data_IF_571987301341
#
_entry.id   IF_571987301341
#
_cell.length_a   1.000
_cell.length_b   1.000
_cell.length_c   1.000
_cell.angle_alpha   90.00
_cell.angle_beta   90.00
_cell.angle_gamma   90.00
#
_symmetry.space_group_name_H-M   'P 1'
#
loop_
_entity.id
_entity.type
_entity.pdbx_description
1 polymer ?
#
# COMPACT_ATOMS: atom_id res chain seq x y z
N UNK A 1 3.10 -32.54 -66.66
CA UNK A 1 4.28 -32.84 -66.88
C UNK A 1 4.90 -32.55 -65.75
N UNK A 2 5.41 -33.66 -64.67
CA UNK A 2 6.27 -33.53 -64.18
C UNK A 2 7.51 -33.69 -64.12
N UNK A 3 8.24 -33.24 -63.12
CA UNK A 3 9.98 -33.23 -63.17
C UNK A 3 10.03 -33.22 -61.57
N UNK A 4 10.76 -34.23 -61.35
CA UNK A 4 11.09 -34.43 -59.99
C UNK A 4 12.77 -34.18 -59.69
N UNK A 5 12.53 -33.41 -58.47
CA UNK A 5 13.81 -33.85 -57.62
C UNK A 5 15.30 -34.70 -57.75
N UNK A 6 16.05 -33.72 -57.22
CA UNK A 6 17.25 -34.31 -56.92
C UNK A 6 18.13 -33.62 -55.71
N UNK A 7 18.14 -33.81 -54.25
CA UNK A 7 18.67 -33.70 -53.24
C UNK A 7 20.32 -33.88 -53.29
N UNK A 8 21.06 -33.19 -52.60
CA UNK A 8 22.01 -33.54 -51.99
C UNK A 8 22.13 -32.40 -50.40
N UNK A 9 22.62 -33.48 -49.46
CA UNK A 9 23.01 -32.74 -47.76
C UNK A 9 24.06 -33.01 -47.50
N UNK A 10 24.83 -31.34 -47.17
CA UNK A 10 25.75 -31.33 -46.04
C UNK A 10 25.13 -31.02 -44.71
N UNK A 11 26.23 -31.92 -43.35
CA UNK A 11 26.13 -32.42 -42.36
C UNK A 11 27.09 -31.72 -41.58
N UNK A 12 27.32 -30.95 -40.51
CA UNK A 12 27.73 -31.09 -39.25
C UNK A 12 27.76 -29.47 -38.82
N UNK A 13 27.37 -29.65 -37.25
CA UNK A 13 27.04 -29.83 -36.25
C UNK A 13 27.17 -29.09 -35.24
N UNK A 14 25.59 -29.40 -34.19
CA UNK A 14 25.11 -28.66 -33.45
C UNK A 14 26.43 -28.90 -31.94
N UNK A 15 26.61 -27.63 -30.91
CA UNK A 15 27.37 -27.62 -30.30
C UNK A 15 26.55 -28.08 -29.08
N UNK A 16 27.22 -29.02 -28.13
CA UNK A 16 27.36 -29.97 -27.47
C UNK A 16 27.56 -29.29 -26.28
N UNK A 17 26.47 -29.23 -25.59
CA UNK A 17 26.38 -29.06 -24.16
C UNK A 17 26.20 -29.91 -23.21
N UNK A 18 27.08 -30.78 -22.91
CA UNK A 18 26.63 -32.02 -21.85
C UNK A 18 26.03 -31.46 -20.81
N UNK A 19 24.68 -31.87 -19.86
CA UNK A 19 24.47 -31.65 -19.30
C UNK A 19 24.02 -33.60 -18.32
N UNK A 20 24.95 -33.82 -17.40
CA UNK A 20 24.82 -35.24 -16.63
C UNK A 20 23.76 -35.06 -15.76
N UNK A 21 22.85 -36.31 -16.33
CA UNK A 21 21.88 -36.56 -15.01
C UNK A 21 22.14 -37.20 -14.02
N UNK A 22 22.46 -36.66 -12.62
CA UNK A 22 22.12 -37.60 -11.48
C UNK A 22 22.03 -36.65 -10.58
N UNK A 23 21.70 -37.28 -9.19
CA UNK A 23 21.01 -37.84 -8.50
C UNK A 23 19.83 -37.01 -7.67
N UNK A 24 18.73 -38.13 -7.25
CA UNK A 24 17.69 -37.18 -6.13
C UNK A 24 18.42 -36.77 -5.21
N UNK A 25 18.11 -35.52 -4.68
CA UNK A 25 17.35 -35.08 -3.45
C UNK A 25 16.17 -34.63 -3.59
N UNK A 26 15.31 -35.49 -2.55
CA UNK A 26 13.81 -34.99 -2.08
C UNK A 26 14.03 -33.79 -1.32
N UNK A 27 13.91 -32.79 -1.93
CA UNK A 27 13.41 -31.31 -1.17
C UNK A 27 12.06 -30.67 -2.18
N UNK A 28 11.35 -31.30 -2.26
CA UNK A 28 9.81 -30.13 -2.38
C UNK A 28 9.18 -29.61 -0.87
N UNK A 29 10.35 -28.63 -0.98
CA UNK A 29 9.89 -26.89 -0.37
C UNK A 29 9.69 -26.35 -1.39
N UNK A 30 7.83 -26.58 -2.05
CA UNK A 30 7.16 -25.61 -2.83
C UNK A 30 7.27 -24.08 -2.89
N UNK A 31 8.67 -23.76 -3.37
CA UNK A 31 8.78 -22.21 -2.77
C UNK A 31 7.86 -21.00 -3.22
N UNK A 32 6.92 -20.81 -2.31
CA UNK A 32 5.77 -19.52 -2.57
C UNK A 32 6.37 -18.49 -3.37
N UNK A 33 5.67 -17.95 -4.47
CA UNK A 33 6.05 -17.13 -5.31
C UNK A 33 5.28 -15.84 -5.07
N UNK A 34 5.31 -14.90 -4.27
CA UNK A 34 4.76 -13.61 -4.53
C UNK A 34 4.83 -12.60 -5.53
N UNK A 35 5.12 -12.84 -6.76
CA UNK A 35 5.42 -12.27 -8.01
C UNK A 35 4.67 -12.20 -9.12
N UNK A 36 3.75 -11.00 -8.88
CA UNK A 36 2.26 -11.05 -9.51
C UNK A 36 1.92 -11.77 -10.91
N UNK A 37 3.49 -11.91 -11.80
CA UNK A 37 3.00 -12.92 -12.69
C UNK A 37 2.86 -14.69 -12.20
N UNK A 38 3.39 -14.88 -10.90
CA UNK A 38 3.58 -16.67 -10.42
C UNK A 38 2.91 -16.81 -9.64
N UNK A 39 2.19 -15.45 -8.52
CA UNK A 39 1.73 -15.92 -7.28
C UNK A 39 0.56 -17.01 -7.57
N UNK A 40 -0.06 -18.00 -7.20
CA UNK A 40 -0.98 -19.10 -6.90
C UNK A 40 -2.77 -18.05 -6.44
N UNK A 41 -3.54 -18.58 -7.04
CA UNK A 41 -4.86 -18.30 -6.53
C UNK A 41 -4.98 -19.09 -4.97
N UNK A 42 -4.33 -20.02 -4.38
CA UNK A 42 -4.10 -20.64 -3.19
C UNK A 42 -3.45 -19.48 -2.36
N UNK A 43 -2.11 -19.25 -2.87
CA UNK A 43 -0.91 -18.10 -2.72
C UNK A 43 -1.87 -16.88 -1.87
N UNK A 44 -2.75 -16.63 -2.86
CA UNK A 44 -3.04 -15.13 -3.15
C UNK A 44 -4.59 -15.15 -1.91
N UNK A 45 -5.24 -16.43 -1.88
CA UNK A 45 -6.49 -16.33 -0.90
C UNK A 45 -6.10 -16.55 0.47
N UNK A 46 -4.49 -16.91 0.66
CA UNK A 46 -4.40 -17.54 2.31
C UNK A 46 -3.68 -16.49 2.11
N UNK A 47 -2.75 -15.22 1.77
CA UNK A 47 -2.34 -13.87 2.36
C UNK A 47 -3.23 -13.05 2.59
N UNK A 48 -4.89 -13.11 1.32
CA UNK A 48 -6.17 -12.21 1.69
C UNK A 48 -6.34 -12.58 3.42
N UNK A 49 -6.67 -14.39 3.76
CA UNK A 49 -7.22 -14.56 4.98
C UNK A 49 -6.46 -13.73 6.34
N UNK A 50 -5.26 -13.43 5.60
CA UNK A 50 -4.60 -12.85 6.91
C UNK A 50 -4.54 -11.27 7.18
N UNK A 51 -5.21 -10.79 6.50
CA UNK A 51 -5.62 -9.05 6.31
C UNK A 51 -6.22 -8.75 7.26
N UNK A 52 -7.23 -9.30 8.36
CA UNK A 52 -7.85 -8.79 9.12
C UNK A 52 -6.75 -8.47 10.60
N UNK A 53 -5.91 -9.83 10.74
CA UNK A 53 -4.92 -9.54 11.96
C UNK A 53 -4.18 -8.69 11.18
N UNK A 54 -3.42 -8.73 10.48
CA UNK A 54 -2.49 -7.57 9.72
C UNK A 54 -2.71 -6.36 10.34
N UNK A 55 -4.04 -5.73 9.26
CA UNK A 55 -4.29 -4.66 9.83
C UNK A 55 -4.56 -4.01 11.41
N UNK A 56 -4.98 -4.75 12.38
CA UNK A 56 -5.68 -4.56 13.33
C UNK A 56 -3.46 -4.59 14.47
N UNK A 57 -2.94 -5.25 13.93
CA UNK A 57 -1.19 -5.69 14.67
C UNK A 57 -0.66 -4.20 14.00
N UNK A 58 -0.69 -3.85 13.05
CA UNK A 58 -0.07 -2.43 12.06
C UNK A 58 -0.21 -1.14 13.15
N UNK A 59 -2.18 -0.78 12.72
CA UNK A 59 -2.94 -0.15 13.57
C UNK A 59 -1.97 -0.17 15.28
N UNK A 60 -2.03 -1.45 15.90
CA UNK A 60 -1.92 -1.38 17.43
C UNK A 60 -0.08 -0.71 17.18
N UNK A 61 0.42 -1.47 16.58
CA UNK A 61 1.97 -1.24 16.66
C UNK A 61 2.30 0.37 16.31
N UNK A 62 1.47 0.66 15.56
CA UNK A 62 1.82 2.45 15.41
C UNK A 62 1.05 3.50 16.52
N UNK A 63 0.29 2.71 17.00
CA UNK A 63 -0.43 3.53 18.32
C UNK A 63 0.91 3.61 19.82
N UNK A 64 1.33 2.32 19.37
CA UNK A 64 2.52 2.07 20.35
C UNK A 64 3.74 3.03 20.39
N UNK A 65 4.45 2.64 19.38
CA UNK A 65 5.60 3.64 18.53
C UNK A 65 5.00 5.16 19.03
N UNK A 66 3.99 6.11 18.67
CA UNK A 66 3.58 7.26 19.05
C UNK A 66 3.57 7.40 20.37
N UNK A 67 2.92 6.49 21.42
CA UNK A 67 3.23 6.57 22.85
C UNK A 67 4.77 6.69 23.54
N UNK A 68 5.60 5.69 22.88
CA UNK A 68 6.72 5.74 23.13
C UNK A 68 7.78 6.70 22.76
N UNK A 69 7.17 7.46 21.69
CA UNK A 69 7.89 8.55 21.23
C UNK A 69 7.31 9.89 21.54
N UNK A 70 6.04 9.69 22.83
CA UNK A 70 5.88 10.96 23.31
C UNK A 70 6.33 11.01 24.60
N UNK A 71 6.90 9.49 25.60
CA UNK A 71 7.62 9.70 26.60
C UNK A 71 8.97 10.54 26.52
N UNK A 72 9.56 10.15 25.30
CA UNK A 72 11.19 10.49 25.21
C UNK A 72 11.02 12.26 25.12
N UNK A 73 10.11 12.90 24.68
CA UNK A 73 10.22 14.44 25.09
C UNK A 73 9.94 14.90 26.29
N UNK A 74 9.82 14.65 27.43
CA UNK A 74 9.90 15.44 28.89
C UNK A 74 11.21 16.36 28.74
N UNK A 75 11.23 17.27 29.42
CA UNK A 75 11.57 18.79 29.60
C UNK A 75 12.86 18.50 30.43
N UNK A 76 13.70 18.98 29.62
CA UNK A 76 15.06 18.96 30.17
C UNK A 76 15.27 19.39 31.45
N UNK A 77 15.65 18.64 31.96
CA UNK A 77 16.36 18.75 33.71
C UNK A 77 17.30 18.87 33.63
N UNK A 78 17.89 19.58 34.69
CA UNK A 78 19.32 19.99 34.85
C UNK A 78 19.53 18.86 35.01
N UNK A 79 21.26 18.77 34.79
CA UNK A 79 22.53 17.87 35.32
C UNK A 79 22.75 17.64 36.61
N UNK A 80 22.72 16.46 37.51
CA UNK A 80 23.46 16.99 38.77
C UNK A 80 23.26 15.07 38.47
N UNK A 81 24.99 14.72 38.52
CA UNK A 81 25.17 13.67 38.89
C UNK A 81 24.95 12.14 39.38
N UNK A 82 25.65 11.61 38.44
CA UNK A 82 25.70 9.53 38.59
C UNK A 82 24.56 8.67 39.81
N UNK A 83 24.46 7.77 39.45
CA UNK A 83 24.23 6.39 39.84
C UNK A 83 23.82 5.62 38.04
N UNK A 84 25.00 4.18 38.18
CA UNK A 84 24.60 3.87 36.81
C UNK A 84 23.29 2.60 37.33
N UNK A 85 22.48 2.80 36.54
CA UNK A 85 21.59 1.33 36.40
C UNK A 85 21.55 1.12 35.31
N UNK A 86 22.03 0.07 34.51
CA UNK A 86 21.45 -0.52 33.18
C UNK A 86 20.34 -0.51 32.70
N UNK A 87 20.06 -0.58 31.40
CA UNK A 87 18.72 -0.95 31.27
C UNK A 87 17.91 -2.02 30.85
N UNK A 88 17.29 -2.18 31.69
CA UNK A 88 16.72 -3.65 31.70
C UNK A 88 15.14 -3.55 32.37
N UNK A 89 14.36 -3.11 30.67
CA UNK A 89 13.37 -4.05 31.23
C UNK A 89 12.34 -3.48 29.93
N UNK A 90 11.47 -4.13 29.17
CA UNK A 90 10.37 -3.35 28.57
C UNK A 90 10.07 -2.89 29.63
N UNK A 91 9.47 -1.35 28.58
CA UNK A 91 8.32 -0.45 29.05
C UNK A 91 6.92 -1.06 29.39
N UNK A 92 6.82 -1.71 30.73
CA UNK A 92 5.08 -2.37 30.38
C UNK A 92 4.52 -1.28 30.40
N UNK A 93 3.62 -1.21 29.59
CA UNK A 93 2.66 -0.08 29.02
C UNK A 93 1.74 -0.47 30.32
N UNK A 94 0.97 1.13 30.81
CA UNK A 94 0.40 1.23 31.91
C UNK A 94 -1.34 0.85 31.47
N UNK A 95 -2.19 -0.19 32.36
CA UNK A 95 -2.95 -0.74 32.00
C UNK A 95 -4.48 0.04 31.37
N UNK A 96 -4.24 1.68 31.52
CA UNK A 96 -4.53 3.02 30.97
C UNK A 96 -4.04 2.73 29.53
N UNK A 97 -3.25 3.21 29.36
CA UNK A 97 -2.28 3.05 28.14
C UNK A 97 -2.93 1.56 27.02
N UNK A 98 -2.41 0.99 27.45
CA UNK A 98 -3.20 -0.26 26.80
C UNK A 98 -4.55 -0.32 26.12
N UNK A 99 -5.79 -0.20 27.48
CA UNK A 99 -7.11 0.50 26.90
C UNK A 99 -7.20 1.42 25.80
N UNK A 100 -6.59 2.60 26.05
CA UNK A 100 -6.82 3.32 25.22
C UNK A 100 -6.05 2.62 23.54
N UNK A 101 -4.82 2.04 23.97
CA UNK A 101 -4.46 1.28 22.39
C UNK A 101 -5.66 0.48 21.72
N UNK A 102 -6.22 -0.15 22.79
CA UNK A 102 -7.68 -1.07 22.41
C UNK A 102 -8.68 -0.33 21.58
N UNK A 103 -9.09 0.70 22.42
CA UNK A 103 -10.39 1.47 22.52
C UNK A 103 -10.02 1.84 20.34
N UNK A 104 -8.65 2.90 20.44
CA UNK A 104 -8.67 3.67 19.07
C UNK A 104 -8.51 2.23 18.21
N UNK A 105 -7.91 0.98 18.47
CA UNK A 105 -7.82 0.72 17.52
C UNK A 105 -8.89 -0.03 16.77
N UNK A 106 -9.78 -0.67 17.77
CA UNK A 106 -11.45 -1.12 18.17
C UNK A 106 -11.69 0.17 16.94
N UNK A 107 -11.72 1.19 17.23
CA UNK A 107 -12.61 2.61 16.31
C UNK A 107 -11.95 2.64 14.87
N UNK A 108 -10.35 2.51 14.52
CA UNK A 108 -9.88 1.95 13.26
C UNK A 108 -10.37 0.92 12.71
N UNK A 109 -10.41 -0.02 13.07
CA UNK A 109 -11.07 -1.50 12.75
C UNK A 109 -12.25 -1.38 11.97
N UNK A 110 -13.44 -0.57 12.86
CA UNK A 110 -14.95 -0.26 12.49
C UNK A 110 -14.61 0.93 11.30
N UNK A 111 -13.97 1.60 11.31
CA UNK A 111 -13.78 2.63 9.98
C UNK A 111 -13.08 2.04 9.05
N UNK A 112 -12.54 1.11 9.25
CA UNK A 112 -11.66 -0.14 7.83
C UNK A 112 -13.07 -0.86 7.46
N UNK A 113 -13.85 -1.47 8.00
CA UNK A 113 -15.32 -2.22 7.95
C UNK A 113 -15.80 -1.40 7.07
N UNK A 114 -16.17 0.18 7.91
CA UNK A 114 -16.80 1.09 7.06
C UNK A 114 -16.74 1.29 5.80
N UNK A 115 -14.90 1.87 5.40
CA UNK A 115 -14.85 2.36 3.60
C UNK A 115 -14.84 0.56 2.70
N UNK A 116 -15.26 -0.41 3.14
CA UNK A 116 -14.82 -2.01 2.71
C UNK A 116 -16.51 -2.16 2.29
N UNK A 117 -17.12 -2.07 3.23
CA UNK A 117 -18.56 -2.49 3.41
C UNK A 117 -19.53 -1.64 3.50
N UNK A 118 -19.80 -0.81 4.33
CA UNK A 118 -20.97 -0.07 4.92
C UNK A 118 -20.87 1.37 3.39
N UNK A 119 -19.88 2.42 3.55
CA UNK A 119 -19.74 3.22 2.95
C UNK A 119 -20.56 2.78 1.15
N UNK A 120 -19.37 1.78 0.44
CA UNK A 120 -20.13 1.21 -0.79
C UNK A 120 -21.46 0.94 -0.97
N UNK A 121 -22.29 0.43 0.52
CA UNK A 121 -23.82 0.19 0.25
C UNK A 121 -24.48 1.28 0.50
N UNK A 122 -24.30 2.62 0.87
CA UNK A 122 -24.76 3.70 1.12
C UNK A 122 -24.86 4.70 0.11
N UNK A 123 -23.78 4.47 -0.67
CA UNK A 123 -23.74 5.05 -2.15
C UNK A 123 -24.55 4.17 -3.28
N UNK A 124 -24.25 3.20 -3.10
CA UNK A 124 -25.36 2.30 -4.01
C UNK A 124 -26.76 2.82 -3.72
N UNK A 125 -27.00 2.58 -2.52
CA UNK A 125 -28.60 2.59 -1.87
C UNK A 125 -29.30 3.89 -2.48
N UNK A 126 -27.99 5.05 -2.23
CA UNK A 126 -28.29 6.56 -2.70
C UNK A 126 -28.57 6.91 -4.06
N UNK A 127 -27.69 5.44 -4.49
CA UNK A 127 -27.75 5.92 -6.53
C UNK A 127 -29.26 5.22 -6.74
N UNK A 128 -29.92 4.47 -5.95
CA UNK A 128 -31.70 3.59 -6.06
C UNK A 128 -32.09 5.02 -5.73
N UNK A 129 -32.10 5.62 -4.77
CA UNK A 129 -33.09 6.49 -4.30
C UNK A 129 -33.32 7.69 -5.23
N UNK A 130 -32.43 8.27 -6.11
CA UNK A 130 -32.83 9.26 -6.55
C UNK A 130 -34.02 9.49 -7.66
N UNK A 131 -34.63 8.95 -7.06
CA UNK A 131 -35.98 9.20 -8.02
C UNK A 131 -37.29 9.76 -7.22
N UNK A 132 -36.87 10.17 -5.61
CA UNK A 132 -37.98 10.72 -5.25
C UNK A 132 -38.27 12.09 -5.22
N UNK A 133 -39.02 13.06 -5.69
CA UNK A 133 -38.81 14.59 -5.99
C UNK A 133 -38.44 15.32 -4.28
N UNK A 134 -37.44 16.20 -4.35
CA UNK A 134 -37.58 17.36 -3.35
C UNK A 134 -36.31 17.79 -3.11
N UNK A 135 -34.98 17.41 -2.50
CA UNK A 135 -33.73 17.65 -2.31
C UNK A 135 -32.75 17.25 -2.46
N UNK A 136 -32.42 16.11 -2.86
CA UNK A 136 -31.51 15.29 -2.86
C UNK A 136 -30.66 15.56 -4.17
N UNK A 137 -29.41 15.49 -4.76
CA UNK A 137 -28.70 15.48 -5.93
C UNK A 137 -29.45 13.74 -6.32
N UNK A 138 -29.97 14.18 -7.74
CA UNK A 138 -30.23 12.39 -8.74
C UNK A 138 -28.82 11.82 -8.77
N UNK A 139 -28.89 10.27 -8.44
CA UNK A 139 -28.05 9.62 -7.99
C UNK A 139 -26.64 9.03 -7.24
N UNK A 140 -25.52 8.59 -7.65
CA UNK A 140 -24.64 8.48 -6.67
C UNK A 140 -23.84 9.92 -6.04
N UNK A 141 -23.57 9.92 -4.62
CA UNK A 141 -22.60 11.06 -4.48
C UNK A 141 -21.86 10.74 -3.42
N UNK A 142 -21.14 11.43 -2.80
CA UNK A 142 -20.40 11.47 -1.46
C UNK A 142 -21.23 12.88 -0.55
N UNK A 143 -21.15 12.65 0.34
CA UNK A 143 -21.11 13.90 1.62
C UNK A 143 -20.29 14.19 1.82
N UNK A 144 -20.28 15.12 2.55
CA UNK A 144 -18.70 15.56 3.23
C UNK A 144 -18.12 15.16 4.31
N UNK A 145 -18.57 14.64 5.35
CA UNK A 145 -18.33 13.84 6.15
C UNK A 145 -17.78 12.61 5.67
N UNK A 146 -18.38 11.86 4.75
CA UNK A 146 -17.97 10.75 4.43
C UNK A 146 -16.39 11.10 3.55
N UNK A 147 -16.24 12.13 2.68
CA UNK A 147 -14.77 12.11 2.28
C UNK A 147 -13.80 12.57 3.10
N UNK A 148 -14.23 13.03 4.01
CA UNK A 148 -13.46 13.39 5.92
C UNK A 148 -12.92 12.01 6.60
N UNK A 149 -14.22 11.14 6.52
CA UNK A 149 -13.64 9.80 7.05
C UNK A 149 -13.15 8.84 6.31
N UNK A 150 -13.41 9.18 4.80
CA UNK A 150 -12.31 8.26 3.28
C UNK A 150 -10.98 9.18 3.71
N UNK A 151 -10.64 10.05 4.35
CA UNK A 151 -9.33 10.91 4.17
C UNK A 151 -8.59 10.20 5.39
N UNK A 152 -9.46 10.32 6.66
CA UNK A 152 -8.93 9.51 8.14
C UNK A 152 -8.81 8.44 7.83
N UNK A 153 -9.17 7.41 7.16
CA UNK A 153 -9.22 6.01 6.80
C UNK A 153 -7.87 6.00 6.18
N UNK A 154 -7.71 6.43 4.98
CA UNK A 154 -6.33 6.76 4.34
C UNK A 154 -4.98 7.59 4.82
N UNK A 155 -5.30 7.93 5.79
CA UNK A 155 -4.23 8.33 6.28
C UNK A 155 -3.43 7.68 7.55
N UNK A 156 -4.80 7.11 8.22
CA UNK A 156 -4.51 5.88 9.77
C UNK A 156 -3.94 4.45 8.96
N UNK A 157 -4.37 4.74 7.27
CA UNK A 157 -4.19 2.72 6.68
C UNK A 157 -2.81 3.14 6.28
N UNK A 158 -2.88 4.25 5.53
CA UNK A 158 -1.47 4.44 4.91
C UNK A 158 -0.03 5.16 5.35
N UNK A 159 0.67 6.27 4.37
CA UNK A 159 1.47 7.09 5.22
C UNK A 159 0.77 8.52 6.03
N UNK A 160 1.01 8.95 6.96
CA UNK A 160 -0.17 10.11 7.26
C UNK A 160 0.60 11.39 6.29
N UNK A 161 -0.62 12.11 6.15
CA UNK A 161 -0.02 13.52 5.76
C UNK A 161 -1.34 14.51 5.89
N UNK A 162 -0.93 15.00 6.90
CA UNK A 162 -1.63 15.87 8.16
C UNK A 162 -2.31 16.83 7.22
N UNK A 163 -1.84 18.00 6.36
CA UNK A 163 -2.25 19.03 5.23
C UNK A 163 -3.11 18.48 4.48
N UNK A 164 -3.19 17.30 4.26
CA UNK A 164 -4.22 16.83 3.37
C UNK A 164 -5.96 16.69 3.88
N UNK A 165 -5.60 16.57 5.33
CA UNK A 165 -7.23 16.62 6.43
C UNK A 165 -7.70 18.11 6.02
N UNK A 166 -6.80 19.35 6.38
CA UNK A 166 -7.11 20.38 6.15
C UNK A 166 -7.70 21.01 4.82
N UNK A 167 -7.27 20.27 4.07
CA UNK A 167 -7.94 20.84 2.53
C UNK A 167 -8.93 20.19 2.23
N UNK A 168 -8.85 19.28 2.44
CA UNK A 168 -10.59 18.39 2.30
C UNK A 168 -11.03 19.16 3.22
N UNK A 169 -11.68 19.53 4.56
CA UNK A 169 -12.49 20.29 5.11
C UNK A 169 -12.49 21.59 4.66
N UNK A 170 -11.70 22.15 4.26
CA UNK A 170 -12.12 23.46 3.50
C UNK A 170 -13.15 23.47 2.52
N UNK A 171 -13.42 22.05 1.68
CA UNK A 171 -14.00 22.15 0.55
C UNK A 171 -15.73 22.73 0.99
N UNK A 172 -16.34 23.09 -0.08
CA UNK A 172 -17.61 23.51 -0.12
C UNK A 172 -19.18 22.13 -0.35
N UNK A 173 -19.70 22.19 0.51
CA UNK A 173 -20.41 20.44 0.25
C UNK A 173 -21.20 20.36 -0.87
N UNK A 174 -21.57 22.08 -1.39
CA UNK A 174 -21.93 21.37 -3.13
C UNK A 174 -20.60 21.31 -4.40
N UNK A 175 -19.72 21.79 -3.81
CA UNK A 175 -18.72 20.98 -4.89
C UNK A 175 -18.12 19.42 -4.20
N UNK A 176 -18.45 18.94 -3.43
CA UNK A 176 -17.92 17.58 -3.10
C UNK A 176 -19.01 16.78 -3.86
N UNK A 177 -20.22 17.32 -3.66
CA UNK A 177 -21.94 16.43 -4.30
C UNK A 177 -21.47 16.57 -5.60
N UNK A 178 -21.37 17.70 -6.09
CA UNK A 178 -21.11 18.03 -8.35
C UNK A 178 -20.43 16.96 -7.97
N UNK A 179 -19.26 17.25 -7.64
CA UNK A 179 -18.05 17.19 -8.44
C UNK A 179 -17.92 15.39 -8.35
N UNK A 180 -18.71 14.62 -7.23
CA UNK A 180 -18.43 13.03 -6.57
C UNK A 180 -19.46 12.34 -7.66
N UNK A 181 -20.70 13.11 -7.50
CA UNK A 181 -21.89 12.72 -8.77
C UNK A 181 -21.52 12.89 -10.00
N UNK A 182 -20.73 14.06 -10.36
CA UNK A 182 -19.94 14.03 -12.27
C UNK A 182 -19.01 12.95 -12.10
N UNK A 183 -18.62 12.30 -11.35
CA UNK A 183 -17.11 11.56 -11.21
C UNK A 183 -18.01 9.84 -11.34
N UNK A 184 -18.51 9.72 -11.06
CA UNK A 184 -19.27 8.24 -10.78
C UNK A 184 -20.61 8.13 -11.93
N UNK A 185 -21.15 9.26 -12.46
CA UNK A 185 -21.85 9.07 -14.11
C UNK A 185 -20.99 9.01 -15.14
N UNK A 186 -19.29 9.77 -14.80
CA UNK A 186 -18.19 9.24 -16.09
C UNK A 186 -17.87 8.43 -16.01
N UNK A 187 -18.31 7.34 -14.83
CA UNK A 187 -17.66 5.82 -15.25
C UNK A 187 -17.37 5.06 -16.27
N UNK A 188 -16.66 4.56 -17.08
CA UNK A 188 -16.34 3.80 -18.17
C UNK A 188 -17.03 2.77 -18.45
N UNK A 189 -18.29 2.04 -19.50
CA UNK A 189 -18.78 1.34 -19.95
C UNK A 189 -17.99 -0.21 -20.78
N UNK A 190 -16.92 0.59 -20.52
CA UNK A 190 -15.75 -0.34 -21.87
C UNK A 190 -15.46 -1.38 -20.97
N UNK A 191 -15.58 -2.44 -21.89
CA UNK A 191 -14.79 -3.93 -20.69
C UNK A 191 -13.24 -3.27 -21.30
N UNK A 192 -12.57 -3.63 -19.70
CA UNK A 192 -10.94 -3.49 -19.54
C UNK A 192 -10.22 -4.40 -20.69
N UNK A 193 -10.75 -5.26 -20.70
CA UNK A 193 -9.77 -6.47 -21.36
C UNK A 193 -9.59 -6.19 -23.29
N UNK A 194 -11.13 -6.11 -23.19
CA UNK A 194 -11.57 -5.51 -24.86
C UNK A 194 -11.08 -4.31 -25.03
N UNK A 195 -11.01 -3.15 -24.80
CA UNK A 195 -10.46 -1.61 -25.04
C UNK A 195 -10.12 -1.11 -23.42
N UNK A 196 -8.74 -1.32 -23.76
CA UNK A 196 -8.41 -1.11 -22.15
C UNK A 196 -7.99 0.68 -22.28
N UNK A 197 -8.22 1.02 -23.24
CA UNK A 197 -7.71 2.50 -23.82
C UNK A 197 -9.23 3.50 -23.26
N UNK A 198 -10.18 2.75 -23.44
CA UNK A 198 -11.48 3.32 -23.58
C UNK A 198 -11.85 2.87 -21.38
N UNK A 199 -11.74 1.85 -21.34
CA UNK A 199 -12.52 1.56 -20.27
C UNK A 199 -11.22 2.49 -18.94
N UNK A 200 -10.09 3.33 -19.30
CA UNK A 200 -9.77 3.97 -18.29
C UNK A 200 -10.14 4.68 -17.32
N UNK A 201 -10.91 5.14 -16.15
CA UNK A 201 -11.60 6.34 -15.97
C UNK A 201 -11.60 7.78 -16.02
N UNK A 202 -10.45 8.32 -16.99
CA UNK A 202 -9.94 9.15 -17.00
C UNK A 202 -11.03 10.54 -16.14
N UNK A 203 -12.00 10.92 -16.96
CA UNK A 203 -12.77 12.39 -16.81
C UNK A 203 -13.49 12.07 -15.71
N UNK A 204 -13.74 10.12 -15.09
CA UNK A 204 -14.31 10.36 -13.50
C UNK A 204 -12.88 10.72 -12.73
N UNK A 205 -11.53 10.56 -12.86
CA UNK A 205 -10.76 10.95 -12.37
C UNK A 205 -10.64 12.47 -12.27
N UNK A 206 -10.33 13.21 -13.44
CA UNK A 206 -10.54 14.38 -13.69
C UNK A 206 -11.56 15.05 -12.99
N UNK A 207 -12.66 14.94 -12.63
CA UNK A 207 -13.93 15.46 -12.11
C UNK A 207 -13.49 15.73 -10.80
N UNK A 208 -13.18 14.67 -9.96
CA UNK A 208 -12.39 14.54 -8.67
C UNK A 208 -11.12 15.84 -8.14
N UNK A 209 -9.97 15.42 -9.24
CA UNK A 209 -8.91 16.18 -8.37
C UNK A 209 -8.65 17.87 -8.87
N UNK A 210 -9.97 17.71 -10.11
CA UNK A 210 -9.55 19.37 -10.55
C UNK A 210 -10.50 20.46 -9.25
N UNK A 211 -11.78 19.83 -9.28
CA UNK A 211 -12.55 20.88 -7.88
C UNK A 211 -12.28 20.73 -7.02
N UNK A 212 -11.56 19.30 -6.19
CA UNK A 212 -11.70 19.22 -4.52
C UNK A 212 -10.35 19.06 -4.21
N UNK A 213 -9.93 20.54 -3.24
CA UNK A 213 -8.64 20.67 -2.99
C UNK A 213 -8.14 19.25 -2.16
N UNK A 214 -6.71 18.88 -1.91
CA UNK A 214 -6.80 17.36 -0.86
C UNK A 214 -7.00 16.22 -2.26
N UNK A 215 -7.91 16.44 -3.03
CA UNK A 215 -7.92 15.22 -3.70
C UNK A 215 -6.86 15.20 -4.90
N UNK A 216 -5.71 14.40 -4.76
CA UNK A 216 -5.15 14.09 -5.95
C UNK A 216 -5.26 12.02 -6.66
N UNK A 217 -4.60 11.78 -7.78
CA UNK A 217 -5.13 10.74 -8.62
C UNK A 217 -5.31 9.79 -7.16
N UNK A 218 -4.30 9.77 -6.62
CA UNK A 218 -4.49 8.57 -5.13
C UNK A 218 -5.81 8.32 -4.43
N UNK A 219 -6.42 10.24 -4.06
CA UNK A 219 -7.84 10.22 -3.30
C UNK A 219 -8.88 9.93 -4.34
N UNK A 220 -8.68 10.51 -5.65
CA UNK A 220 -9.52 10.37 -6.56
C UNK A 220 -9.50 8.88 -7.07
N UNK A 221 -9.04 8.25 -7.26
CA UNK A 221 -9.30 6.58 -7.11
C UNK A 221 -9.61 5.72 -6.30
N UNK A 222 -9.54 6.01 -5.10
CA UNK A 222 -10.06 5.79 -3.90
C UNK A 222 -11.07 5.68 -3.64
N UNK A 223 -11.70 6.44 -4.22
CA UNK A 223 -13.32 7.11 -4.12
C UNK A 223 -14.09 6.44 -5.06
N UNK A 224 -13.27 6.13 -5.94
CA UNK A 224 -13.79 5.25 -7.40
C UNK A 224 -13.89 4.20 -6.99
N UNK A 225 -13.12 3.60 -6.21
CA UNK A 225 -12.77 2.12 -6.10
C UNK A 225 -14.05 1.82 -5.00
N UNK A 226 -14.56 2.56 -3.97
CA UNK A 226 -15.55 2.57 -3.14
C UNK A 226 -16.97 2.34 -3.68
N UNK A 227 -16.77 3.59 -4.46
CA UNK A 227 -18.04 3.71 -5.47
C UNK A 227 -18.26 2.58 -6.77
N UNK A 228 -17.62 2.01 -6.86
CA UNK A 228 -17.73 0.77 -7.93
C UNK A 228 -17.54 -0.77 -7.04
N UNK A 229 -17.48 -1.02 -5.59
CA UNK A 229 -17.44 -2.60 -4.93
C UNK A 229 -18.55 -3.14 -5.45
N UNK A 230 -20.18 -2.50 -5.29
CA UNK A 230 -21.20 -3.37 -5.96
C UNK A 230 -21.38 -3.09 -7.52
N UNK A 231 -20.69 -2.76 -8.56
CA UNK A 231 -20.73 -2.61 -9.30
C UNK A 231 -20.16 -4.21 -10.36
N UNK A 232 -20.96 -4.14 -11.59
CA UNK A 232 -20.09 -4.93 -12.49
C UNK A 232 -18.58 -5.14 -12.22
N UNK A 233 -17.97 -6.25 -12.18
CA UNK A 233 -16.55 -6.52 -12.02
C UNK A 233 -15.84 -5.59 -13.01
N UNK A 234 -16.04 -5.07 -14.29
CA UNK A 234 -15.52 -4.99 -15.25
C UNK A 234 -15.34 -3.56 -15.11
N UNK A 235 -16.46 -2.88 -13.98
CA UNK A 235 -16.48 -1.38 -13.96
C UNK A 235 -15.77 -1.05 -12.79
N UNK A 236 -15.37 -1.99 -12.09
CA UNK A 236 -14.60 -1.90 -11.02
C UNK A 236 -13.26 -0.76 -10.99
N UNK A 237 -13.06 -0.54 -10.07
CA UNK A 237 -11.97 0.99 -10.48
C UNK A 237 -11.05 0.29 -9.35
N UNK A 238 -9.56 0.02 -9.58
CA UNK A 238 -8.41 -0.31 -8.56
C UNK A 238 -7.89 1.38 -7.75
N UNK A 239 -7.83 0.87 -6.16
CA UNK A 239 -7.19 1.90 -5.66
C UNK A 239 -6.16 1.94 -5.49
N UNK A 240 -5.28 3.45 -6.28
CA UNK A 240 -3.87 3.67 -5.86
C UNK A 240 -3.16 3.75 -4.73
N UNK A 241 -3.00 2.43 -3.77
CA UNK A 241 -2.70 2.62 -3.05
C UNK A 241 -0.64 2.79 -3.19
N UNK A 242 0.06 2.88 -2.12
CA UNK A 242 1.36 2.61 -2.12
C UNK A 242 1.90 1.22 -2.33
N UNK A 243 0.82 0.53 -1.65
CA UNK A 243 1.41 -1.31 -1.47
C UNK A 243 0.89 -1.57 -2.56
N UNK A 244 -0.18 -1.76 -3.38
CA UNK A 244 -0.26 -1.87 -4.54
C UNK A 244 0.73 -1.57 -5.29
N UNK A 245 0.75 -0.40 -5.59
CA UNK A 245 2.08 0.60 -7.04
C UNK A 245 3.30 -0.15 -6.64
N UNK A 246 3.94 -0.42 -4.77
CA UNK A 246 5.01 -1.09 -4.74
C UNK A 246 4.97 -2.28 -5.29
N UNK A 247 3.75 -3.68 -5.04
CA UNK A 247 4.05 -4.79 -5.76
C UNK A 247 3.75 -5.33 -7.07
N UNK A 248 2.93 -4.29 -7.35
CA UNK A 248 2.81 -4.40 -8.77
C UNK A 248 3.36 -3.72 -9.82
N UNK A 249 3.82 -2.38 -10.21
CA UNK A 249 4.03 -1.83 -10.49
C UNK A 249 5.93 -1.95 -10.24
N UNK A 250 6.52 -1.59 -9.17
CA UNK A 250 7.94 -1.77 -8.59
C UNK A 250 8.04 -3.02 -8.67
N UNK A 251 7.42 -4.43 -8.60
CA UNK A 251 7.78 -5.73 -8.18
C UNK A 251 8.56 -5.52 -6.90
N UNK A 252 8.48 -4.81 -5.60
CA UNK A 252 9.26 -4.90 -4.83
C UNK A 252 8.25 -5.45 -3.36
N UNK A 253 8.24 -6.81 -3.53
CA UNK A 253 7.74 -7.58 -2.27
C UNK A 253 8.46 -8.55 -1.79
N UNK A 254 8.03 -9.07 -0.41
CA UNK A 254 9.03 -9.57 0.02
C UNK A 254 10.01 -11.20 -0.94
N UNK A 255 10.90 -11.97 -0.58
CA UNK A 255 11.25 -12.87 -1.24
C UNK A 255 11.81 -13.93 -0.34
N UNK A 256 10.57 -15.09 -0.21
CA UNK A 256 11.13 -16.50 0.80
C UNK A 256 10.92 -15.82 2.04
N UNK A 257 11.51 -17.32 2.98
CA UNK A 257 11.44 -17.08 4.41
C UNK A 257 13.05 -16.69 5.00
N UNK A 258 14.07 -16.40 3.99
CA UNK A 258 15.36 -16.03 4.48
C UNK A 258 15.25 -14.10 4.15
N UNK A 259 14.55 -13.59 5.30
CA UNK A 259 14.40 -12.26 5.36
C UNK A 259 16.24 -11.63 5.94
N UNK A 260 17.29 -12.13 5.75
CA UNK A 260 18.65 -11.84 6.41
C UNK A 260 19.00 -10.92 5.21
N UNK A 261 18.84 -10.67 3.90
CA UNK A 261 19.68 -9.97 3.33
C UNK A 261 18.37 -9.14 2.35
N UNK A 262 17.57 -8.18 2.56
CA UNK A 262 16.58 -7.80 1.59
C UNK A 262 17.97 -6.02 1.15
N UNK A 263 18.08 -6.44 0.15
CA UNK A 263 18.74 -5.24 -0.56
C UNK A 263 17.46 -3.92 -0.40
N UNK A 264 18.19 -3.12 0.13
CA UNK A 264 17.17 -1.43 0.92
C UNK A 264 16.77 -1.57 -0.82
N UNK A 265 15.32 -1.16 -0.65
CA UNK A 265 14.49 -0.92 -2.26
C UNK A 265 15.04 0.34 -2.13
N UNK A 266 15.37 0.41 -3.86
CA UNK A 266 15.21 2.08 -4.75
C UNK A 266 14.04 2.95 -4.51
N UNK A 267 12.85 1.89 -4.22
CA UNK A 267 11.93 2.50 -4.31
C UNK A 267 11.03 3.05 -2.99
N UNK A 268 11.53 2.74 -1.95
CA UNK A 268 11.42 3.11 -0.49
C UNK A 268 12.09 4.71 0.05
N UNK A 269 11.89 5.22 0.76
CA UNK A 269 13.08 6.34 1.21
C UNK A 269 13.56 5.67 2.57
N UNK A 270 14.21 6.13 3.63
CA UNK A 270 14.93 5.45 5.20
C UNK A 270 13.46 5.09 5.90
N UNK A 271 12.38 6.23 5.95
CA UNK A 271 11.52 6.28 6.66
C UNK A 271 10.77 5.50 6.00
N UNK A 272 10.19 4.57 4.93
CA UNK A 272 10.13 3.21 4.68
C UNK A 272 8.69 3.68 4.06
N UNK A 273 8.86 5.22 3.67
CA UNK A 273 8.03 6.01 2.65
C UNK A 273 8.36 5.34 0.92
N UNK A 274 7.04 5.17 1.10
CA UNK A 274 7.13 4.60 -1.28
C UNK A 274 7.71 6.52 -1.78
N UNK A 275 8.45 6.00 -2.68
CA UNK A 275 9.02 7.07 -3.63
C UNK A 275 7.68 7.55 -5.16
N UNK A 276 7.21 7.77 -4.91
CA UNK A 276 6.09 7.83 -5.84
C UNK A 276 5.72 9.47 -6.36
N UNK A 277 5.27 9.49 -7.23
CA UNK A 277 5.12 10.77 -7.82
C UNK A 277 3.68 11.35 -8.29
N UNK A 278 2.51 10.23 -7.63
CA UNK A 278 1.37 10.02 -7.61
C UNK A 278 0.99 11.07 -8.80
N UNK A 279 0.76 10.26 -9.69
CA UNK A 279 0.19 11.07 -10.67
C UNK A 279 -0.33 10.51 -11.60
N UNK A 280 -1.06 10.69 -13.13
CA UNK A 280 -2.19 10.16 -13.85
C UNK A 280 -0.87 9.10 -14.54
N UNK A 281 0.13 8.95 -15.09
CA UNK A 281 0.71 8.00 -15.81
C UNK A 281 1.25 6.90 -14.37
N UNK A 282 1.67 7.35 -13.54
CA UNK A 282 1.65 5.98 -12.35
C UNK A 282 0.67 5.27 -12.46
N UNK A 283 -0.41 6.32 -11.98
CA UNK A 283 -1.80 5.26 -12.06
C UNK A 283 -2.76 4.31 -13.15
N UNK A 284 -2.04 5.37 -14.49
CA UNK A 284 -2.57 3.98 -15.91
C UNK A 284 -1.61 2.80 -15.97
N UNK A 285 -0.07 2.70 -15.29
CA UNK A 285 0.56 1.59 -14.83
C UNK A 285 0.10 0.57 -13.92
N UNK A 286 -0.48 1.15 -12.63
CA UNK A 286 -1.03 0.69 -11.72
C UNK A 286 -2.39 0.29 -11.88
N UNK A 287 -3.40 0.83 -12.96
CA UNK A 287 -4.64 0.53 -13.42
C UNK A 287 -4.46 -1.27 -14.51
N UNK A 288 -3.45 -0.96 -15.05
CA UNK A 288 -2.77 -2.07 -16.43
C UNK A 288 -2.76 -3.17 -15.60
N UNK A 289 -1.62 -3.09 -14.66
CA UNK A 289 -1.10 -4.20 -14.09
C UNK A 289 -2.02 -4.89 -13.03
N UNK A 290 -2.62 -3.82 -12.46
CA UNK A 290 -3.97 -4.83 -11.50
C UNK A 290 -5.20 -5.20 -12.76
N UNK A 291 -5.71 -4.56 -13.38
CA UNK A 291 -6.61 -5.42 -14.41
C UNK A 291 -5.53 -6.75 -15.02
N UNK A 292 -4.42 -6.76 -15.23
CA UNK A 292 -3.28 -7.99 -16.20
C UNK A 292 -3.95 -9.33 -14.81
N UNK A 293 -3.45 -8.69 -13.48
CA UNK A 293 -3.49 -9.64 -12.02
C UNK A 293 -4.92 -10.52 -12.03
N UNK A 294 -5.62 -9.53 -12.06
CA UNK A 294 -7.40 -10.10 -12.00
C UNK A 294 -7.50 -11.09 -13.11
N UNK A 295 -7.33 -10.44 -14.28
CA UNK A 295 -7.37 -11.47 -15.58
C UNK A 295 -6.87 -12.67 -15.08
N UNK A 296 -5.96 -12.63 -14.94
CA UNK A 296 -4.54 -13.90 -14.89
C UNK A 296 -5.53 -14.78 -13.81
N UNK A 297 -5.72 -14.11 -12.26
CA UNK A 297 -6.30 -14.83 -11.55
C UNK A 297 -7.49 -15.69 -11.31
N UNK A 298 -8.37 -14.59 -11.88
CA UNK A 298 -9.24 -15.43 -12.15
C UNK A 298 -9.70 -16.33 -13.37
N UNK A 299 -9.08 -16.43 -14.79
CA UNK A 299 -8.72 -17.89 -15.45
C UNK A 299 -8.25 -18.51 -15.23
N UNK A 300 -7.02 -18.51 -14.05
CA UNK A 300 -6.78 -19.69 -13.77
C UNK A 300 -7.80 -20.34 -12.27
N UNK A 301 -9.03 -19.36 -12.22
CA UNK A 301 -10.14 -20.09 -11.13
C UNK A 301 -10.70 -21.31 -12.19
N UNK A 302 -10.55 -22.87 -11.60
CA UNK A 302 -11.50 -23.95 -12.27
C UNK A 302 -12.53 -23.19 -11.68
N UNK A 303 -13.94 -23.80 -12.54
CA UNK A 303 -15.14 -23.27 -12.35
C UNK A 303 -16.13 -24.29 -11.13
N UNK A 304 -15.26 -25.23 -10.37
CA UNK A 304 -15.28 -25.86 -9.63
C UNK A 304 -14.74 -25.34 -7.62
N UNK A 305 -14.40 -24.13 -8.32
CA UNK A 305 -13.40 -24.12 -6.93
C UNK A 305 -13.96 -22.95 -5.82
N UNK A 306 -15.53 -22.81 -6.23
CA UNK A 306 -16.43 -22.34 -4.95
C UNK A 306 -15.75 -21.38 -4.50
N UNK A 307 -14.48 -20.62 -4.80
CA UNK A 307 -14.36 -19.22 -3.95
C UNK A 307 -15.14 -18.05 -5.14
N UNK A 308 -15.04 -17.16 -4.46
CA UNK A 308 -15.62 -15.85 -5.29
C UNK A 308 -14.37 -15.16 -6.53
N UNK A 309 -14.91 -14.47 -7.61
CA UNK A 309 -14.05 -14.05 -8.15
C UNK A 309 -13.26 -13.23 -7.56
N UNK A 310 -12.06 -13.04 -7.74
CA UNK A 310 -10.87 -11.85 -7.36
C UNK A 310 -11.16 -10.75 -7.65
N UNK A 311 -11.62 -9.58 -6.60
CA UNK A 311 -11.69 -8.27 -6.71
C UNK A 311 -10.58 -7.02 -6.52
N UNK A 312 -11.00 -6.14 -6.78
CA UNK A 312 -9.53 -4.86 -7.07
C UNK A 312 -9.32 -4.62 -5.36
N UNK A 313 -10.45 -5.21 -4.55
CA UNK A 313 -10.56 -4.83 -2.75
C UNK A 313 -9.32 -6.07 -2.24
N UNK A 314 -9.81 -7.32 -3.26
CA UNK A 314 -8.99 -8.05 -2.88
C UNK A 314 -7.59 -7.98 -3.00
N UNK A 315 -7.01 -7.54 -3.94
CA UNK A 315 -5.86 -7.43 -4.51
C UNK A 315 -5.32 -6.09 -3.81
N UNK A 316 -5.54 -4.73 -3.42
CA UNK A 316 -5.66 -4.21 -2.65
C UNK A 316 -5.04 -4.86 -1.00
N UNK A 317 -5.59 -5.50 -0.54
CA UNK A 317 -5.75 -6.24 0.73
C UNK A 317 -4.51 -7.72 0.99
N UNK A 318 -4.38 -7.89 -0.16
CA UNK A 318 -3.07 -8.87 -0.50
C UNK A 318 -1.57 -8.30 -0.77
N UNK A 319 -1.73 -6.84 -1.24
CA UNK A 319 -0.79 -5.90 -1.19
C UNK A 319 -0.38 -5.30 0.24
N UNK A 320 -1.33 -5.15 0.93
CA UNK A 320 -1.18 -4.82 2.01
C UNK A 320 -0.18 -5.27 3.22
N UNK A 321 -1.09 -6.95 2.93
CA UNK A 321 -0.99 -7.97 3.50
C UNK A 321 1.20 -8.33 3.55
N UNK A 322 1.19 -8.19 2.14
CA UNK A 322 2.35 -8.07 1.60
C UNK A 322 3.44 -7.29 1.80
N UNK A 323 3.28 -6.16 2.67
CA UNK A 323 3.69 -5.27 2.50
C UNK A 323 4.22 -5.36 4.48
N UNK A 324 3.43 -5.73 4.51
CA UNK A 324 3.54 -5.89 6.43
C UNK A 324 3.56 -7.30 6.89
N UNK A 325 4.50 -8.79 6.01
CA UNK A 325 4.37 -9.58 5.89
C UNK A 325 5.06 -9.91 7.21
N UNK A 326 6.04 -8.97 7.63
CA UNK A 326 6.88 -9.62 8.84
C UNK A 326 6.08 -9.38 10.34
N UNK A 327 5.19 -8.53 10.21
CA UNK A 327 3.86 -8.63 11.53
C UNK A 327 2.74 -9.41 11.12
N UNK A 328 2.59 -9.38 10.12
CA UNK A 328 1.35 -10.63 9.35
C UNK A 328 1.38 -12.26 10.05
N UNK A 329 0.53 -12.64 10.45
CA UNK A 329 0.26 -14.25 10.44
C UNK A 329 0.52 -15.59 10.00
N UNK A 330 1.59 -14.88 8.32
CA UNK A 330 1.19 -15.69 7.12
C UNK A 330 2.01 -16.79 7.33
N UNK A 331 3.57 -16.34 8.53
CA UNK A 331 4.76 -17.27 8.63
C UNK A 331 4.58 -17.81 9.85
N UNK A 332 3.34 -17.44 10.89
CA UNK A 332 3.47 -18.04 12.11
C UNK A 332 2.96 -19.37 12.29
N UNK A 333 1.74 -19.76 11.28
CA UNK A 333 1.13 -21.61 11.10
C UNK A 333 2.25 -21.95 10.86
N UNK A 334 3.51 -21.50 9.97
CA UNK A 334 4.13 -21.97 9.53
C UNK A 334 5.71 -22.79 9.87
N UNK A 335 5.73 -22.04 11.14
CA UNK A 335 6.59 -22.43 12.36
C UNK A 335 6.19 -22.26 13.89
N UNK A 336 6.07 -23.27 14.78
CA UNK A 336 5.47 -22.60 16.11
C UNK A 336 6.04 -22.13 16.93
N UNK A 337 8.01 -22.52 16.68
CA UNK A 337 9.11 -21.37 17.32
C UNK A 337 9.37 -20.71 17.40
N UNK A 338 9.03 -19.61 15.91
CA UNK A 338 9.59 -18.48 15.69
C UNK A 338 8.66 -17.37 16.44
N UNK A 339 7.41 -17.43 17.48
CA UNK A 339 7.06 -15.97 17.99
C UNK A 339 7.89 -15.33 18.53
N UNK A 340 9.10 -16.28 19.37
CA UNK A 340 9.92 -15.88 19.95
C UNK A 340 11.16 -14.92 19.88
N UNK A 341 11.56 -15.09 18.73
CA UNK A 341 12.67 -14.13 18.12
C UNK A 341 12.38 -12.41 17.86
N UNK A 342 10.97 -12.68 17.05
CA UNK A 342 10.86 -11.26 16.35
C UNK A 342 10.73 -9.76 17.26
N UNK A 343 11.08 -10.19 18.66
CA UNK A 343 10.79 -9.05 19.63
C UNK A 343 11.91 -8.25 19.73
N UNK A 344 13.30 -8.37 19.49
CA UNK A 344 14.66 -8.71 19.73
C UNK A 344 15.43 -7.54 17.99
N UNK A 345 14.39 -8.01 16.64
CA UNK A 345 14.93 -7.25 15.95
C UNK A 345 14.05 -6.18 15.22
N UNK A 346 13.27 -5.47 15.78
CA UNK A 346 12.81 -4.07 15.92
C UNK A 346 13.35 -3.46 17.09
N UNK A 347 14.03 -3.17 17.93
CA UNK A 347 14.86 -2.78 19.00
C UNK A 347 16.26 -2.46 17.77
N UNK A 348 16.68 -3.26 17.09
CA UNK A 348 18.36 -3.24 16.34
C UNK A 348 18.53 -2.24 15.14
N UNK A 349 17.14 -2.04 14.78
CA UNK A 349 17.65 -0.77 13.55
C UNK A 349 17.25 0.14 13.77
N UNK A 350 17.01 0.67 15.15
CA UNK A 350 16.52 2.12 15.58
C UNK A 350 18.37 2.81 16.12
N UNK A 351 19.05 2.07 16.76
CA UNK A 351 20.47 2.24 17.17
C UNK A 351 21.85 2.51 16.50
N UNK A 352 21.65 3.49 14.98
CA UNK A 352 22.93 4.06 14.57
C UNK A 352 22.71 5.30 14.45
N UNK A 353 22.95 5.97 15.25
CA UNK A 353 23.63 7.24 15.34
C UNK A 353 25.27 7.15 15.04
N UNK A 354 25.35 8.31 14.10
CA UNK A 354 26.77 9.14 13.55
C UNK A 354 28.16 8.79 14.50
N UNK A 355 29.40 8.15 14.52
CA UNK A 355 30.51 8.69 15.34
C UNK A 355 31.10 9.86 14.81
N UNK A 356 31.29 10.90 15.38
CA UNK A 356 32.31 11.66 15.04
C UNK A 356 33.68 11.63 14.78
N UNK A 357 34.02 11.90 13.43
CA UNK A 357 35.61 11.64 13.20
C UNK A 357 36.23 12.98 13.94
N UNK A 358 37.38 12.88 14.86
CA UNK A 358 38.93 13.76 14.90
C UNK A 358 39.60 14.06 14.20
N UNK A 359 39.37 14.96 13.52
CA UNK A 359 40.40 15.94 13.31
C UNK A 359 42.26 15.53 13.13
N UNK A 360 43.00 15.84 11.64
CA UNK A 360 44.08 16.34 11.37
C UNK A 360 43.90 17.20 10.83
N UNK A 361 45.09 18.19 10.05
CA UNK A 361 45.71 19.08 11.42
C UNK A 361 46.66 20.15 10.10
N UNK A 362 46.77 21.24 10.51
CA UNK A 362 47.22 22.80 9.68
C UNK A 362 45.99 23.84 9.08
N UNK A 363 46.45 24.57 9.53
CA UNK A 363 47.28 25.65 9.66
C UNK A 363 46.77 27.10 10.42
N UNK A 364 47.88 28.20 10.87
CA UNK A 364 46.74 28.95 11.20
C UNK A 364 47.02 30.42 10.00
N UNK A 365 45.99 30.61 9.69
CA UNK A 365 46.14 32.40 9.96
C UNK A 365 44.47 32.78 10.12
N UNK A 366 44.90 34.32 11.21
CA UNK A 366 43.61 34.54 11.67
C UNK A 366 44.06 36.21 10.75
N UNK A 367 42.62 36.69 10.09
CA UNK A 367 42.24 37.98 10.09
C UNK A 367 40.50 38.29 9.87
N UNK A 368 40.12 39.18 10.70
CA UNK A 368 39.59 40.26 10.44
C UNK A 368 38.11 40.62 9.83
N UNK A 369 36.91 40.62 10.30
CA UNK A 369 36.16 41.13 10.35
C UNK A 369 35.82 42.24 9.43
N UNK A 370 35.05 42.38 8.29
CA UNK A 370 34.33 44.03 8.14
C UNK A 370 33.04 43.57 7.64
N UNK A 371 31.47 43.54 8.52
CA UNK A 371 30.32 44.13 8.35
C UNK A 371 29.90 45.44 7.75
N UNK A 372 29.68 45.95 6.35
CA UNK A 372 28.97 46.61 6.31
C UNK A 372 27.08 46.66 5.90
N UNK A 373 26.78 47.03 6.98
CA UNK A 373 24.97 47.14 6.97
C UNK A 373 24.60 48.71 6.52
N UNK A 374 23.53 49.09 5.76
CA UNK A 374 23.10 49.98 5.61
C UNK A 374 23.09 51.32 4.75
N UNK A 375 22.95 52.28 3.99
CA UNK A 375 20.98 52.09 4.02
C UNK A 375 20.89 53.06 2.80
N UNK A 376 19.75 53.24 2.15
CA UNK A 376 18.53 53.59 1.61
C UNK A 376 19.28 55.00 0.36
N UNK A 377 19.23 55.05 -0.96
CA UNK A 377 18.35 55.97 -1.25
C UNK A 377 17.62 55.81 -2.50
#
# INVERSE_FOLDING_TARGET
>A
MAKETKTSALRAQPGKTQYHPNGGDDDTKQHVSFHPRHITLETFHKLLSHYPSTVERVHRGKLMLKLQSKAGKGPKRKAETKASIAPTTKAELDPSEEKHILEETDKFLQLDRWRYEVLPKIIADRANEGGQKGAAPEGAYLLKEELVDIMEWKTKHGVSRPMLMGMVKSNQVATITKSTSTAFAALPDADPVAAPNDAFPKASLDALTAPIRGVGPATASLILSIATVFSDAKKQVPFYSDDVYLWLCLSDFPEGQDVSEHKPSKHKKPNGELIAKYNMNEYRDLWNASQELRARLNNCAEEKSGHEPVSFVDIERVAYVLRNITVSDYYARQDPGASLNYVKDVESVSDQLPKESKKDSGELETRRSKRIKQEAM
#
